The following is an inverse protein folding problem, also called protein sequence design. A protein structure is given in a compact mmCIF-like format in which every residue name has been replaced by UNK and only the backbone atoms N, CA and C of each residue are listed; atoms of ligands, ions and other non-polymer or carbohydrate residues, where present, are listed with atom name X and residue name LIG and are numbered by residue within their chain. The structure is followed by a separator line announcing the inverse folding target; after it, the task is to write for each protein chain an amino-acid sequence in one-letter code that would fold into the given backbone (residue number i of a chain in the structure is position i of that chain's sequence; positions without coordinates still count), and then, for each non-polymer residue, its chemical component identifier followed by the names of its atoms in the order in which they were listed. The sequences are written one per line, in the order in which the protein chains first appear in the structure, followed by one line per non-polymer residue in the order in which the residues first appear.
data_IF_409015996243
#
_entry.id   IF_409015996243
#
_cell.length_a   1.000
_cell.length_b   1.000
_cell.length_c   1.000
_cell.angle_alpha   90.00
_cell.angle_beta   90.00
_cell.angle_gamma   90.00
#
_symmetry.space_group_name_H-M   'P 1'
#
loop_
_entity.id
_entity.type
_entity.pdbx_description
1 polymer ?
#
# COMPACT_ATOMS: atom_id res chain seq x y z
N UNK A 1 7.91 35.06 -21.83
CA UNK A 1 7.51 34.88 -23.61
C UNK A 1 8.18 33.86 -23.84
N UNK A 2 9.54 34.13 -23.74
CA UNK A 2 11.10 33.53 -24.91
C UNK A 2 11.07 32.23 -24.26
N UNK A 3 11.06 31.93 -23.06
CA UNK A 3 11.66 30.66 -21.90
C UNK A 3 10.40 29.85 -21.75
N UNK A 4 9.03 30.08 -21.76
CA UNK A 4 7.29 29.46 -22.08
C UNK A 4 7.50 29.29 -23.11
N UNK A 5 7.58 29.71 -24.47
CA UNK A 5 7.75 28.89 -25.92
C UNK A 5 8.77 27.91 -25.82
N UNK A 6 10.38 28.16 -25.51
CA UNK A 6 11.24 27.38 -25.72
C UNK A 6 10.72 25.35 -24.96
N UNK A 7 10.52 26.09 -23.62
CA UNK A 7 9.58 25.08 -22.98
C UNK A 7 8.61 24.53 -23.86
N UNK A 8 7.20 25.04 -24.40
CA UNK A 8 6.70 24.02 -25.21
C UNK A 8 6.85 23.83 -26.17
N UNK A 9 7.85 24.44 -26.86
CA UNK A 9 8.17 23.61 -28.44
C UNK A 9 9.03 22.25 -27.89
N UNK A 10 9.98 22.40 -27.03
CA UNK A 10 10.34 20.90 -26.28
C UNK A 10 9.71 20.15 -25.75
N UNK A 11 8.24 20.76 -24.95
CA UNK A 11 7.57 19.22 -24.80
C UNK A 11 6.57 19.04 -26.15
N UNK A 12 6.19 19.56 -27.16
CA UNK A 12 6.20 19.23 -28.66
C UNK A 12 7.01 18.06 -29.15
N UNK A 13 7.92 18.64 -29.47
CA UNK A 13 9.27 17.82 -29.58
C UNK A 13 9.51 16.68 -29.16
N UNK A 14 9.17 16.51 -28.00
CA UNK A 14 9.60 15.03 -27.27
C UNK A 14 8.79 14.71 -27.51
N UNK A 15 6.68 14.79 -27.38
CA UNK A 15 5.70 14.06 -27.32
C UNK A 15 6.24 13.26 -28.57
N UNK A 16 6.53 13.88 -30.19
CA UNK A 16 6.37 13.18 -31.03
C UNK A 16 8.23 12.29 -31.44
N UNK A 17 8.92 12.99 -30.43
CA UNK A 17 9.70 11.50 -30.49
C UNK A 17 9.70 10.32 -29.58
N UNK A 18 9.22 10.91 -28.27
CA UNK A 18 8.72 9.33 -27.75
C UNK A 18 7.51 8.45 -28.24
N UNK A 19 7.16 9.06 -29.12
CA UNK A 19 5.96 8.29 -29.92
C UNK A 19 5.87 6.81 -30.61
N UNK A 20 5.64 6.22 -29.71
CA UNK A 20 5.49 4.35 -30.21
C UNK A 20 4.58 3.82 -30.88
N UNK A 21 4.60 3.40 -32.03
CA UNK A 21 3.35 3.22 -33.17
C UNK A 21 3.05 1.84 -31.95
N UNK A 22 1.38 1.77 -32.14
CA UNK A 22 0.83 0.45 -31.40
C UNK A 22 1.16 -0.70 -31.34
N UNK A 23 1.87 -0.84 -33.51
CA UNK A 23 1.71 -2.31 -34.15
C UNK A 23 3.04 -2.78 -33.46
N UNK A 24 3.93 -1.82 -33.16
CA UNK A 24 4.92 -2.41 -32.14
C UNK A 24 4.80 -2.90 -31.27
N UNK A 25 3.97 -2.87 -30.74
CA UNK A 25 3.67 -3.55 -29.23
C UNK A 25 3.28 -4.97 -29.80
N UNK A 26 2.53 -5.40 -30.37
CA UNK A 26 2.09 -6.87 -31.05
C UNK A 26 3.34 -6.94 -31.80
N UNK A 27 4.10 -6.99 -32.40
CA UNK A 27 5.09 -7.30 -33.21
C UNK A 27 5.91 -8.02 -32.48
N UNK A 28 6.28 -7.09 -31.07
CA UNK A 28 7.36 -7.62 -30.12
C UNK A 28 6.72 -8.08 -28.84
N UNK A 29 5.42 -8.59 -28.62
CA UNK A 29 4.75 -9.00 -27.76
C UNK A 29 4.96 -8.10 -26.36
N UNK A 30 4.90 -7.00 -26.68
CA UNK A 30 5.76 -6.44 -25.31
C UNK A 30 3.86 -5.88 -25.05
N UNK A 31 4.11 -6.03 -23.31
CA UNK A 31 2.89 -6.46 -22.47
C UNK A 31 2.76 -5.07 -22.38
N UNK A 32 1.74 -4.37 -22.00
CA UNK A 32 1.12 -3.15 -21.70
C UNK A 32 0.58 -3.01 -20.52
N UNK A 33 1.66 -2.70 -19.43
CA UNK A 33 2.10 -3.09 -17.83
C UNK A 33 1.45 -4.21 -17.56
N UNK A 34 0.80 -4.48 -16.22
CA UNK A 34 0.59 -5.11 -15.74
C UNK A 34 -0.92 -6.52 -16.00
N UNK A 35 -1.07 -5.90 -17.65
CA UNK A 35 -2.43 -6.69 -18.49
C UNK A 35 -1.66 -7.42 -19.63
N UNK A 36 -2.63 -8.91 -19.67
CA UNK A 36 -2.67 -9.57 -20.67
C UNK A 36 -3.09 -9.02 -22.41
N UNK A 37 -3.31 -9.33 -23.07
CA UNK A 37 -3.70 -9.00 -24.47
C UNK A 37 -4.95 -9.17 -24.34
N UNK A 38 -5.89 -9.84 -23.72
CA UNK A 38 -7.31 -10.29 -22.97
C UNK A 38 -7.49 -9.16 -22.17
N UNK A 39 -7.17 -8.31 -21.51
CA UNK A 39 -7.37 -7.40 -20.70
C UNK A 39 -7.16 -8.29 -19.32
N UNK A 40 -7.01 -9.00 -18.86
CA UNK A 40 -6.76 -9.91 -17.80
C UNK A 40 -5.54 -9.81 -17.07
N UNK A 41 -5.33 -10.08 -15.74
CA UNK A 41 -4.15 -9.54 -14.91
C UNK A 41 -2.95 -10.56 -15.08
N UNK A 42 -1.66 -10.09 -15.16
CA UNK A 42 -0.66 -10.71 -15.51
C UNK A 42 -0.24 -11.07 -14.39
N UNK A 43 -0.15 -12.36 -14.20
CA UNK A 43 0.55 -13.34 -13.17
C UNK A 43 2.09 -12.71 -12.49
N UNK A 44 2.61 -11.75 -11.48
CA UNK A 44 3.87 -11.53 -11.45
C UNK A 44 4.76 -11.95 -10.46
N UNK A 45 3.82 -12.97 -9.44
CA UNK A 45 4.21 -13.41 -8.56
C UNK A 45 3.50 -14.19 -7.61
N UNK A 46 3.69 -15.12 -6.60
CA UNK A 46 2.90 -15.49 -5.82
C UNK A 46 2.63 -15.43 -4.37
N UNK A 47 1.90 -15.55 -3.67
CA UNK A 47 1.96 -14.52 -1.96
C UNK A 47 0.92 -15.81 -1.95
N UNK A 48 1.33 -15.50 -0.42
CA UNK A 48 0.50 -16.60 0.40
C UNK A 48 -0.88 -15.37 1.58
N UNK A 49 -0.36 -14.05 1.40
CA UNK A 49 -0.95 -12.87 2.22
C UNK A 49 -2.24 -12.29 1.80
N UNK A 50 -2.23 -12.52 0.36
CA UNK A 50 -3.71 -12.17 0.10
C UNK A 50 -4.25 -12.23 -1.43
N UNK A 51 -5.54 -12.28 -1.85
CA UNK A 51 -5.87 -13.13 -3.13
C UNK A 51 -6.92 -12.29 -3.77
N UNK A 52 -7.00 -12.14 -4.88
CA UNK A 52 -8.01 -11.15 -5.40
C UNK A 52 -8.65 -12.25 -6.81
N UNK A 53 -9.86 -12.79 -6.33
CA UNK A 53 -10.53 -13.45 -7.28
C UNK A 53 -11.95 -12.56 -8.01
N UNK A 54 -11.43 -12.18 -9.20
CA UNK A 54 -12.46 -11.51 -9.94
C UNK A 54 -12.96 -12.53 -11.59
N UNK A 55 -12.79 -13.32 -11.83
CA UNK A 55 -12.89 -14.33 -12.95
C UNK A 55 -12.89 -16.06 -12.17
N UNK A 56 -13.91 -16.38 -12.40
CA UNK A 56 -14.60 -17.88 -12.68
C UNK A 56 -13.74 -18.68 -13.73
N UNK A 57 -13.10 -19.59 -13.95
CA UNK A 57 -12.77 -20.63 -14.79
C UNK A 57 -14.17 -21.59 -15.18
N UNK A 58 -14.84 -21.47 -16.61
CA UNK A 58 -15.55 -22.42 -17.30
C UNK A 58 -15.25 -23.36 -18.04
N UNK A 59 -14.94 -24.58 -17.79
CA UNK A 59 -14.66 -25.72 -18.51
C UNK A 59 -14.94 -25.64 -19.94
N UNK A 60 -13.93 -25.35 -20.84
CA UNK A 60 -14.55 -25.28 -22.19
C UNK A 60 -15.13 -24.24 -22.84
N UNK A 61 -14.96 -22.96 -21.37
CA UNK A 61 -15.58 -21.11 -22.73
C UNK A 61 -14.94 -20.23 -21.76
N UNK A 62 -13.64 -20.49 -21.10
CA UNK A 62 -12.46 -19.97 -20.65
C UNK A 62 -13.27 -19.27 -19.40
N UNK A 63 -12.80 -17.73 -19.03
CA UNK A 63 -12.72 -16.96 -17.96
C UNK A 63 -14.32 -16.06 -18.17
N UNK A 64 -15.30 -16.29 -16.78
CA UNK A 64 -16.32 -15.78 -17.29
C UNK A 64 -15.98 -14.40 -15.67
N UNK A 65 -15.81 -13.26 -16.01
CA UNK A 65 -16.20 -12.05 -14.93
C UNK A 65 -17.23 -12.66 -13.97
N UNK A 66 -17.01 -12.50 -12.29
CA UNK A 66 -17.84 -12.39 -11.33
C UNK A 66 -17.84 -11.09 -10.72
N UNK A 67 -18.39 -11.13 -9.44
CA UNK A 67 -18.34 -9.89 -8.41
C UNK A 67 -16.44 -10.19 -8.09
N UNK A 68 -15.79 -9.11 -7.66
CA UNK A 68 -14.68 -9.18 -6.95
C UNK A 68 -14.61 -9.69 -5.87
N UNK A 69 -13.71 -10.55 -5.57
CA UNK A 69 -13.50 -11.16 -3.62
C UNK A 69 -12.02 -10.97 -3.57
N UNK A 70 -12.03 -10.47 -2.22
CA UNK A 70 -10.58 -10.26 -1.91
C UNK A 70 -10.63 -11.16 0.10
N UNK A 71 -9.57 -11.66 -0.30
CA UNK A 71 -9.31 -12.92 0.74
C UNK A 71 -7.86 -12.24 1.63
N UNK A 72 -7.74 -12.81 2.50
CA UNK A 72 -6.83 -12.12 3.36
C UNK A 72 -5.99 -13.49 4.29
N UNK A 73 -5.10 -13.83 3.66
CA UNK A 73 -5.03 -15.33 4.33
C UNK A 73 -5.70 -16.45 4.23
N UNK A 74 -6.62 -16.34 3.39
CA UNK A 74 -7.70 -17.29 3.27
C UNK A 74 -8.95 -16.87 4.17
N UNK A 75 -8.94 -15.62 4.68
CA UNK A 75 -10.45 -14.96 5.26
C UNK A 75 -11.20 -14.05 3.79
N UNK A 76 -12.65 -14.18 3.70
CA UNK A 76 -13.06 -13.49 3.30
C UNK A 76 -13.64 -12.08 3.71
N UNK A 77 -12.69 -10.86 3.21
CA UNK A 77 -12.71 -9.69 3.41
C UNK A 77 -13.97 -9.38 3.47
N UNK A 78 -15.02 -9.58 3.43
CA UNK A 78 -16.51 -8.89 3.79
C UNK A 78 -17.08 -9.87 4.89
N UNK A 79 -16.46 -10.80 5.34
CA UNK A 79 -16.82 -11.53 6.70
C UNK A 79 -16.28 -10.71 7.87
N UNK A 80 -14.83 -10.87 7.47
CA UNK A 80 -14.10 -9.96 8.62
C UNK A 80 -14.25 -8.82 8.88
N UNK A 81 -15.04 -7.92 7.62
CA UNK A 81 -15.78 -6.49 8.12
C UNK A 81 -16.39 -6.48 8.26
N UNK A 82 -18.06 -7.67 8.44
CA UNK A 82 -19.04 -7.49 9.09
C UNK A 82 -18.68 -7.96 10.62
N UNK A 83 -18.02 -8.64 10.85
CA UNK A 83 -17.34 -9.16 12.28
C UNK A 83 -17.72 -7.95 12.78
N UNK A 84 -16.73 -7.28 12.31
CA UNK A 84 -15.99 -5.69 12.92
C UNK A 84 -17.23 -5.36 13.28
N UNK A 85 -17.86 -4.94 12.72
CA UNK A 85 -18.52 -4.18 12.50
C UNK A 85 -20.20 -4.62 13.65
N UNK A 86 -20.25 -6.04 12.99
CA UNK A 86 -21.84 -6.19 14.05
C UNK A 86 -20.86 -6.12 16.05
N UNK A 87 -19.90 -5.97 15.87
CA UNK A 87 -19.63 -6.32 17.29
C UNK A 87 -19.05 -4.75 17.69
N UNK A 88 -19.13 -3.67 17.01
CA UNK A 88 -18.69 -2.72 16.67
C UNK A 88 -17.70 -2.10 17.52
N UNK A 89 -16.40 -3.22 17.32
CA UNK A 89 -14.62 -3.04 17.79
C UNK A 89 -14.42 -2.38 16.42
N UNK A 90 -13.13 -1.98 17.26
CA UNK A 90 -11.63 -1.44 16.16
C UNK A 90 -11.10 -2.81 15.58
N UNK A 91 -11.34 -2.73 14.32
CA UNK A 91 -10.78 -4.20 13.64
C UNK A 91 -9.03 -4.04 13.26
N UNK A 92 -8.54 -3.18 12.67
CA UNK A 92 -7.04 -2.51 12.10
C UNK A 92 -6.21 -3.24 13.23
N UNK A 93 -6.24 -3.74 14.16
CA UNK A 93 -4.92 -4.43 14.89
C UNK A 93 -4.86 -5.96 14.63
N UNK A 94 -6.19 -6.16 14.59
CA UNK A 94 -6.93 -7.76 14.06
C UNK A 94 -6.25 -7.81 13.22
N UNK A 95 -6.88 -7.30 12.01
CA UNK A 95 -6.77 -7.46 10.45
C UNK A 95 -5.08 -7.51 10.47
N UNK A 96 -4.14 -6.59 10.71
CA UNK A 96 -2.93 -5.85 11.06
C UNK A 96 -2.32 -7.23 11.17
N UNK A 97 -2.33 -8.28 12.42
CA UNK A 97 -2.13 -9.19 13.60
C UNK A 97 -2.22 -10.00 11.84
N UNK A 98 -3.24 -10.45 11.25
CA UNK A 98 -3.52 -11.74 10.49
C UNK A 98 -3.06 -11.73 9.91
N UNK A 99 -2.52 -10.29 8.79
CA UNK A 99 -1.98 -10.42 7.57
C UNK A 99 -0.07 -10.61 8.16
N UNK A 100 0.53 -10.22 9.16
CA UNK A 100 1.40 -10.37 9.75
C UNK A 100 1.69 -11.77 10.30
N UNK A 101 1.55 -11.88 10.58
CA UNK A 101 1.43 -13.73 11.85
C UNK A 101 0.69 -14.86 10.49
N UNK A 102 -0.40 -14.71 9.89
CA UNK A 102 -0.94 -15.83 9.08
C UNK A 102 -2.16 -16.15 9.93
N UNK A 103 -2.68 -16.20 10.93
CA UNK A 103 -3.97 -16.37 11.74
C UNK A 103 -4.24 -14.89 12.52
N UNK A 104 -5.86 -15.59 12.59
CA UNK A 104 -6.34 -14.25 13.44
C UNK A 104 -6.17 -14.97 14.78
N UNK A 105 -5.70 -13.24 15.68
CA UNK A 105 -5.41 -13.56 17.18
C UNK A 105 -6.19 -13.82 18.27
N UNK A 106 -5.75 -14.80 19.10
CA UNK A 106 -6.56 -14.55 20.27
C UNK A 106 -6.51 -13.37 21.11
N UNK A 107 -7.48 -13.62 22.57
CA UNK A 107 -7.36 -12.29 22.83
C UNK A 107 -6.17 -11.73 23.46
N UNK A 108 -5.56 -12.75 23.61
CA UNK A 108 -3.85 -12.65 25.09
C UNK A 108 -3.35 -12.05 23.77
N UNK A 109 -3.04 -12.51 22.08
CA UNK A 109 -2.45 -12.41 21.43
C UNK A 109 -2.58 -10.60 20.74
N UNK A 110 -3.85 -10.56 21.09
CA UNK A 110 -4.19 -9.10 20.36
C UNK A 110 -3.97 -8.22 21.29
N UNK A 111 -4.43 -8.30 22.66
CA UNK A 111 -3.92 -7.71 23.54
C UNK A 111 -2.37 -7.15 23.73
N UNK A 112 -1.46 -8.33 23.86
CA UNK A 112 -0.41 -7.82 23.42
C UNK A 112 0.38 -7.05 22.32
N UNK A 113 -0.33 -7.36 21.16
CA UNK A 113 -0.02 -6.62 19.46
C UNK A 113 -0.55 -5.32 19.53
N UNK A 114 -1.77 -4.91 20.41
CA UNK A 114 -2.15 -3.93 21.31
C UNK A 114 -1.55 -3.06 21.78
N UNK A 115 -0.53 -3.25 23.05
CA UNK A 115 0.44 -3.02 23.90
C UNK A 115 1.70 -2.57 22.85
N UNK A 116 1.84 -3.66 22.09
CA UNK A 116 3.05 -3.08 21.37
C UNK A 116 3.31 -1.93 20.55
N UNK A 117 2.16 -1.87 19.43
CA UNK A 117 1.82 -0.81 18.82
C UNK A 117 1.79 0.66 19.45
N UNK A 118 0.76 0.98 20.85
CA UNK A 118 0.66 1.73 21.74
C UNK A 118 2.04 2.09 22.04
N UNK A 119 2.82 1.27 22.07
CA UNK A 119 4.58 2.01 23.52
C UNK A 119 5.43 2.43 21.78
N UNK A 120 5.13 1.85 20.61
CA UNK A 120 5.53 2.63 19.52
C UNK A 120 5.18 3.70 18.95
N UNK A 121 3.63 4.38 19.55
CA UNK A 121 3.31 5.64 18.54
C UNK A 121 3.28 6.44 19.16
N UNK A 122 4.25 6.79 20.45
CA UNK A 122 4.42 8.35 20.29
C UNK A 122 5.43 9.01 19.81
N UNK A 123 5.43 9.54 18.70
CA UNK A 123 6.38 10.54 18.28
C UNK A 123 6.99 11.72 19.33
N UNK A 124 8.45 11.30 18.96
CA UNK A 124 8.91 12.54 19.99
C UNK A 124 8.59 13.94 19.74
N UNK A 125 8.43 14.74 20.11
CA UNK A 125 7.85 16.36 20.20
C UNK A 125 8.73 16.95 19.19
N UNK A 126 10.40 16.87 18.93
CA UNK A 126 10.78 17.49 17.72
C UNK A 126 10.31 16.90 16.80
N UNK A 127 10.48 15.62 16.30
CA UNK A 127 9.82 15.15 15.35
C UNK A 127 8.28 15.59 14.54
N UNK A 128 7.60 15.66 15.56
CA UNK A 128 6.07 16.49 15.24
C UNK A 128 6.28 17.73 14.63
N UNK A 129 7.39 18.60 15.45
CA UNK A 129 7.36 19.77 15.28
C UNK A 129 7.99 20.11 13.52
N UNK A 130 8.72 19.26 12.90
CA UNK A 130 9.44 19.07 11.99
C UNK A 130 8.70 18.31 11.11
N UNK A 131 7.47 18.11 11.20
CA UNK A 131 6.46 17.26 10.29
C UNK A 131 5.45 18.32 10.11
N UNK A 132 5.01 19.00 11.12
CA UNK A 132 3.94 20.01 11.45
C UNK A 132 4.35 21.12 10.35
N UNK A 133 6.12 21.75 10.77
CA UNK A 133 6.42 22.73 9.62
C UNK A 133 6.66 22.57 8.28
N UNK A 134 6.75 21.53 7.79
CA UNK A 134 6.73 20.54 6.64
C UNK A 134 5.60 21.41 5.36
N UNK A 135 5.78 22.54 4.71
CA UNK A 135 5.22 23.29 3.98
C UNK A 135 4.85 22.43 2.38
N UNK A 136 3.91 22.33 1.52
CA UNK A 136 3.41 21.88 0.40
C UNK A 136 2.24 21.68 0.46
N UNK A 137 0.97 22.18 -0.80
CA UNK A 137 0.03 21.52 -1.42
C UNK A 137 -0.24 20.46 -1.55
N UNK A 138 0.25 19.26 -1.57
CA UNK A 138 0.39 17.88 -1.80
C UNK A 138 0.13 16.85 -0.37
N UNK A 139 -0.44 16.52 0.31
CA UNK A 139 -0.36 16.10 1.58
C UNK A 139 0.40 14.65 1.11
N UNK A 140 0.23 13.53 0.16
CA UNK A 140 1.07 12.61 -0.20
C UNK A 140 2.74 13.18 -0.37
N UNK A 141 2.97 14.11 -0.89
CA UNK A 141 4.34 14.50 -0.75
C UNK A 141 4.78 15.02 0.37
N UNK A 142 3.76 15.66 1.42
CA UNK A 142 3.94 15.52 2.66
C UNK A 142 4.44 14.59 3.64
N UNK A 143 3.60 13.16 3.70
CA UNK A 143 3.71 12.32 3.73
C UNK A 143 4.78 11.27 3.83
N UNK A 144 5.24 11.54 2.51
CA UNK A 144 6.64 10.92 1.91
C UNK A 144 7.87 11.40 2.26
N UNK A 145 8.04 13.14 2.82
CA UNK A 145 8.88 13.35 3.28
C UNK A 145 9.36 13.37 4.79
N UNK A 146 7.56 13.40 5.20
CA UNK A 146 7.62 12.72 6.86
C UNK A 146 8.26 11.37 7.07
N UNK A 147 8.04 10.40 5.91
CA UNK A 147 8.55 9.35 6.40
C UNK A 147 10.06 9.45 5.97
N UNK A 148 10.39 10.17 5.16
CA UNK A 148 12.29 10.07 4.93
C UNK A 148 12.64 10.91 6.17
N UNK A 149 12.12 12.14 6.61
CA UNK A 149 12.81 12.61 7.74
C UNK A 149 12.85 11.79 9.23
N UNK A 150 12.45 10.02 9.43
CA UNK A 150 11.75 10.06 10.53
C UNK A 150 13.83 8.96 10.41
N UNK A 151 13.96 8.63 9.25
CA UNK A 151 15.53 8.17 9.03
C UNK A 151 16.19 8.51 10.11
N UNK A 152 16.36 9.70 9.96
CA UNK A 152 17.55 10.47 11.00
C UNK A 152 17.15 10.07 12.29
N UNK A 153 16.44 9.57 13.08
CA UNK A 153 16.19 9.23 14.29
C UNK A 153 16.11 7.65 14.23
N UNK A 154 16.01 7.32 13.52
CA UNK A 154 16.73 5.29 13.72
C UNK A 154 17.95 5.28 13.74
N UNK A 155 18.60 5.13 14.57
CA UNK A 155 19.87 4.26 14.71
C UNK A 155 20.27 3.00 13.58
N UNK A 156 19.09 1.97 13.78
CA UNK A 156 19.50 0.87 12.71
C UNK A 156 18.42 0.91 11.71
N UNK A 157 18.52 2.52 11.07
CA UNK A 157 18.08 2.85 9.43
C UNK A 157 18.11 1.93 8.69
N UNK A 158 19.55 1.70 8.42
CA UNK A 158 20.13 0.48 7.17
C UNK A 158 20.00 -0.85 7.75
N UNK A 159 19.98 -1.56 9.63
CA UNK A 159 19.64 -2.62 9.20
C UNK A 159 18.67 -3.54 8.46
N UNK A 160 18.92 -4.23 7.15
CA UNK A 160 17.87 -5.25 6.75
C UNK A 160 18.16 -6.43 7.29
N UNK A 161 18.41 -6.61 8.25
CA UNK A 161 17.77 -7.91 9.18
C UNK A 161 16.30 -8.20 9.57
N UNK A 162 15.83 -9.53 9.60
CA UNK A 162 14.44 -9.32 9.56
C UNK A 162 13.68 -9.07 10.86
N UNK A 163 14.84 -9.27 11.64
CA UNK A 163 13.94 -8.81 13.02
C UNK A 163 13.65 -7.16 13.39
N UNK A 164 15.14 -6.72 12.83
CA UNK A 164 15.02 -5.12 12.75
C UNK A 164 13.58 -4.45 11.44
N UNK A 165 13.53 -5.48 10.38
CA UNK A 165 12.49 -4.85 9.22
C UNK A 165 11.08 -4.87 10.42
N UNK A 166 10.78 -5.99 11.02
CA UNK A 166 9.45 -6.54 11.68
C UNK A 166 9.53 -4.79 12.67
N UNK A 167 10.51 -4.85 13.38
CA UNK A 167 10.74 -3.68 14.44
C UNK A 167 10.20 -2.27 13.55
N UNK A 168 11.08 -2.11 12.39
CA UNK A 168 10.68 -0.63 11.62
C UNK A 168 9.23 -0.70 11.02
N UNK A 169 8.72 -1.95 10.58
CA UNK A 169 7.40 -1.85 10.19
C UNK A 169 6.38 -1.69 11.31
N UNK A 170 6.34 -1.93 12.75
CA UNK A 170 5.47 -1.85 13.76
C UNK A 170 5.43 0.03 14.17
N UNK A 171 7.06 0.52 14.16
CA UNK A 171 7.34 1.58 14.43
C UNK A 171 6.31 2.58 13.25
N UNK A 172 6.41 1.70 11.69
CA UNK A 172 5.77 3.08 10.60
C UNK A 172 4.33 2.85 10.76
N UNK A 173 3.49 2.04 10.82
CA UNK A 173 2.42 2.10 11.45
C UNK A 173 1.99 3.09 12.61
N UNK A 174 2.83 3.94 13.44
CA UNK A 174 2.58 4.59 14.20
C UNK A 174 2.25 6.30 13.21
N UNK A 175 3.37 6.23 12.37
CA UNK A 175 3.39 7.43 11.44
C UNK A 175 1.89 7.93 10.64
N UNK A 176 1.32 6.58 10.11
CA UNK A 176 0.00 6.95 9.36
C UNK A 176 -0.68 7.20 10.32
N UNK A 177 -0.93 6.93 11.38
CA UNK A 177 -2.00 6.98 12.70
C UNK A 177 -2.18 8.85 13.11
N UNK A 178 -0.60 9.41 13.03
CA UNK A 178 -0.71 10.45 13.06
C UNK A 178 -0.88 11.61 11.91
N UNK A 179 -0.64 11.03 10.43
CA UNK A 179 -0.95 11.67 9.66
C UNK A 179 -2.65 12.16 9.26
N UNK A 180 -3.06 10.93 9.67
CA UNK A 180 -4.41 11.27 8.96
C UNK A 180 -5.04 11.14 10.38
N UNK A 181 -6.48 12.32 10.43
CA UNK A 181 -7.14 12.81 10.75
C UNK A 181 -7.93 11.67 11.47
N UNK A 182 -7.76 10.61 12.24
CA UNK A 182 -8.41 9.79 13.33
C UNK A 182 -9.52 10.90 14.13
N UNK A 183 -10.55 10.62 13.66
CA UNK A 183 -12.10 11.20 14.41
C UNK A 183 -11.85 10.16 15.22
N UNK A 184 -11.40 10.08 16.48
CA UNK A 184 -11.99 9.24 17.65
C UNK A 184 -12.09 10.09 18.70
N UNK A 185 -13.41 10.74 18.29
CA UNK A 185 -14.42 11.22 18.85
C UNK A 185 -15.74 9.64 19.65
#
# INVERSE_FOLDING_TARGET
MKKEYIIYKLSEEMKNATRIENELFKKFDVKRGLRNEDGTGVLVGLTKIGNVVGYERIPGRGLKPIPGKLFYRGYDLEDLAHSIIKEKRFGFEEVAYLLLSGHLPDKEELASFCELINDNTPLEQKTKMNIIELEGNNIMNILARSVLEMYRFDPQADDTSRDNLMRQSIDSVSYTHLTLPTNRE
#
